data_IF_538736514773
#
_entry.id   IF_538736514773
#
_cell.length_a   1.000
_cell.length_b   1.000
_cell.length_c   1.000
_cell.angle_alpha   90.00
_cell.angle_beta   90.00
_cell.angle_gamma   90.00
#
_symmetry.space_group_name_H-M   'P 1'
#
loop_
_entity.id
_entity.type
_entity.pdbx_description
1 polymer ?
#
# COMPACT_ATOMS: atom_id res chain seq x y z
N UNK A 1 -0.66 11.20 23.78
CA UNK A 1 -1.65 11.49 22.51
C UNK A 1 -0.62 11.10 21.25
N UNK A 2 -0.80 10.44 20.41
CA UNK A 2 -0.54 10.36 19.17
C UNK A 2 -1.20 11.14 18.30
N UNK A 3 -0.03 11.94 17.40
CA UNK A 3 -0.98 13.05 16.68
C UNK A 3 -1.91 12.15 14.78
N UNK A 4 -3.20 12.76 15.00
CA UNK A 4 -3.58 11.74 13.93
C UNK A 4 -3.00 11.91 12.59
N UNK A 5 -2.09 12.68 12.76
CA UNK A 5 -0.72 12.54 11.20
C UNK A 5 0.07 11.18 11.10
N UNK A 6 0.54 11.26 12.81
CA UNK A 6 1.28 9.86 12.87
C UNK A 6 0.85 8.70 12.47
N UNK A 7 -0.39 8.31 12.70
CA UNK A 7 -1.28 7.16 12.67
C UNK A 7 -1.59 6.90 11.31
N UNK A 8 -1.73 7.86 10.23
CA UNK A 8 -1.94 7.72 9.15
C UNK A 8 -0.56 7.43 8.17
N UNK A 9 0.38 7.95 8.82
CA UNK A 9 2.11 7.67 7.83
C UNK A 9 1.90 6.05 7.93
N UNK A 10 2.00 5.53 9.41
CA UNK A 10 2.30 4.94 9.92
C UNK A 10 0.82 3.62 9.26
N UNK A 11 -0.28 3.94 9.31
CA UNK A 11 -1.57 3.34 8.24
C UNK A 11 -0.85 3.11 6.93
N UNK A 12 -0.25 3.90 6.13
CA UNK A 12 0.27 3.88 4.65
C UNK A 12 1.60 3.11 4.47
N UNK A 13 2.50 3.40 5.76
CA UNK A 13 3.65 2.27 5.95
C UNK A 13 3.32 1.08 5.68
N UNK A 14 2.21 0.58 7.11
CA UNK A 14 2.06 -0.83 6.92
C UNK A 14 1.38 -1.40 5.68
N UNK A 15 0.20 -0.84 5.28
CA UNK A 15 -0.25 -1.19 4.24
C UNK A 15 0.19 -1.40 2.92
N UNK A 16 1.09 -0.28 2.81
CA UNK A 16 2.15 -0.29 1.64
C UNK A 16 2.99 -1.11 1.95
N UNK A 17 3.79 -1.86 2.94
CA UNK A 17 4.58 -3.15 2.73
C UNK A 17 3.44 -4.43 2.10
N UNK A 18 2.23 -4.45 2.98
CA UNK A 18 1.31 -5.68 2.45
C UNK A 18 1.08 -5.77 0.92
N UNK A 19 1.14 -4.36 0.48
CA UNK A 19 0.47 -3.86 -1.35
C UNK A 19 2.32 -4.80 -1.97
N UNK A 20 3.72 -4.00 -1.15
CA UNK A 20 4.24 -5.01 -1.52
C UNK A 20 4.73 -6.27 -1.48
N UNK A 21 4.37 -6.79 -0.43
CA UNK A 21 4.19 -8.40 -0.12
C UNK A 21 3.41 -9.17 -1.38
N UNK A 22 2.63 -8.50 -1.64
CA UNK A 22 1.32 -9.20 -2.58
C UNK A 22 2.20 -9.53 -3.72
N UNK A 23 2.61 -8.45 -4.37
CA UNK A 23 2.98 -7.87 -5.80
C UNK A 23 4.46 -8.43 -5.66
N UNK A 24 4.90 -9.50 -4.90
CA UNK A 24 6.48 -10.31 -4.63
C UNK A 24 5.49 -11.31 -4.68
N UNK A 25 4.56 -12.07 -4.49
CA UNK A 25 3.80 -13.31 -4.38
C UNK A 25 2.77 -13.50 -5.42
N UNK A 26 2.26 -12.58 -5.91
CA UNK A 26 1.18 -12.66 -6.90
C UNK A 26 1.38 -12.04 -8.32
N UNK A 27 2.60 -11.13 -8.62
CA UNK A 27 3.36 -11.02 -9.27
C UNK A 27 2.59 -10.24 -10.32
N UNK A 28 1.01 -9.78 -9.70
CA UNK A 28 -0.12 -8.89 -10.32
C UNK A 28 -0.14 -7.78 -10.04
N UNK A 29 0.67 -6.66 -11.50
CA UNK A 29 0.47 -5.23 -11.19
C UNK A 29 -0.70 -4.72 -12.05
N UNK A 30 -1.74 -5.11 -11.93
CA UNK A 30 -3.22 -4.52 -12.16
C UNK A 30 -3.66 -3.68 -11.26
N UNK A 31 -3.40 -3.91 -10.02
CA UNK A 31 -3.86 -2.99 -8.34
C UNK A 31 -3.24 -1.67 -8.56
N UNK A 32 -1.59 -2.07 -8.90
CA UNK A 32 -0.60 -1.00 -8.76
C UNK A 32 -1.07 0.21 -9.98
N UNK A 33 -1.01 -0.58 -11.12
CA UNK A 33 -1.49 0.41 -12.45
C UNK A 33 -2.98 1.17 -12.25
N UNK A 34 -3.96 -0.06 -11.68
CA UNK A 34 -4.97 0.57 -11.32
C UNK A 34 -5.32 2.02 -10.53
N UNK A 35 -4.83 1.96 -9.45
CA UNK A 35 -4.27 3.02 -8.54
C UNK A 35 -3.48 4.05 -8.77
N UNK A 36 -2.37 3.95 -9.86
CA UNK A 36 -2.35 4.91 -10.11
C UNK A 36 -2.52 5.61 -11.16
N UNK A 37 -3.87 5.36 -11.59
CA UNK A 37 -4.27 5.96 -12.69
C UNK A 37 -6.38 6.65 -12.65
N UNK A 38 -6.41 5.95 -11.61
CA UNK A 38 -7.83 6.69 -11.14
C UNK A 38 -8.07 7.53 -11.06
N UNK A 39 -9.51 7.99 -11.77
CA UNK A 39 -10.37 9.01 -12.13
C UNK A 39 -10.89 9.47 -11.23
N UNK A 40 -11.44 8.30 -10.36
CA UNK A 40 -12.68 8.74 -9.14
C UNK A 40 -12.45 7.88 -7.76
N UNK A 41 -13.24 8.36 -6.84
CA UNK A 41 -13.44 7.15 -5.72
C UNK A 41 -13.86 5.93 -5.76
N UNK A 42 -14.67 5.63 -6.82
CA UNK A 42 -15.28 3.93 -7.01
C UNK A 42 -14.14 3.09 -7.31
N UNK A 43 -13.21 4.00 -8.58
CA UNK A 43 -12.02 3.56 -8.90
C UNK A 43 -10.99 2.68 -7.84
N UNK A 44 -10.89 3.74 -7.14
CA UNK A 44 -9.93 3.17 -6.48
C UNK A 44 -10.23 2.89 -5.35
N UNK A 45 -11.67 2.39 -4.40
CA UNK A 45 -11.66 1.48 -3.78
C UNK A 45 -11.86 0.13 -4.37
N UNK A 46 -12.36 0.02 -5.52
CA UNK A 46 -12.23 -1.00 -6.26
C UNK A 46 -10.99 -1.90 -6.05
N UNK A 47 -10.23 -0.76 -6.58
CA UNK A 47 -8.40 -1.35 -6.59
C UNK A 47 -8.16 -1.52 -5.46
N UNK A 48 -8.46 -1.12 -4.09
CA UNK A 48 -7.87 -1.13 -3.12
C UNK A 48 -8.82 -2.20 -2.17
N UNK A 49 -10.05 -2.34 -2.82
CA UNK A 49 -10.63 -3.89 -1.84
C UNK A 49 -10.24 -4.91 -2.48
N UNK A 50 -10.06 -5.14 -4.16
CA UNK A 50 -9.16 -6.11 -4.78
C UNK A 50 -7.84 -5.97 -4.38
N UNK A 51 -7.30 -5.62 -3.60
CA UNK A 51 -5.70 -5.57 -3.21
C UNK A 51 -5.65 -6.18 -1.73
N UNK A 52 -6.63 -5.72 -0.77
CA UNK A 52 -7.43 -6.21 0.05
C UNK A 52 -7.86 -7.82 0.59
N UNK A 53 -8.63 -7.84 -0.53
CA UNK A 53 -9.37 -9.47 -0.52
C UNK A 53 -8.08 -10.02 -1.06
N UNK A 54 -7.27 -9.84 -1.65
CA UNK A 54 -5.85 -10.60 -2.48
C UNK A 54 -4.98 -11.10 -1.15
N UNK A 55 -4.49 -9.91 -0.17
CA UNK A 55 -3.83 -9.93 0.38
C UNK A 55 -4.22 -10.79 1.85
N UNK A 56 -5.64 -10.70 2.05
CA UNK A 56 -6.42 -11.60 2.92
C UNK A 56 -6.09 -13.19 2.34
N UNK A 57 -6.69 -13.43 1.25
CA UNK A 57 -6.48 -14.64 0.33
C UNK A 57 -5.02 -15.38 0.49
N UNK A 58 -3.66 -14.61 0.54
CA UNK A 58 -2.36 -14.95 0.83
C UNK A 58 -1.90 -14.58 2.12
N UNK A 59 -2.31 -13.93 3.18
CA UNK A 59 -2.48 -14.64 4.45
C UNK A 59 -2.81 -15.74 4.82
N UNK A 60 -3.82 -16.36 4.35
CA UNK A 60 -4.24 -17.52 4.69
C UNK A 60 -3.85 -18.56 4.13
N UNK A 61 -2.65 -18.40 2.64
CA UNK A 61 -2.42 -19.44 2.06
C UNK A 61 -0.91 -19.52 2.69
N UNK A 62 -0.18 -18.31 2.63
CA UNK A 62 1.44 -18.07 3.16
C UNK A 62 1.85 -16.88 3.95
N UNK A 63 0.34 -16.87 4.82
CA UNK A 63 0.89 -16.12 5.87
C UNK A 63 2.22 -15.84 6.88
N UNK A 64 2.55 -17.30 6.79
CA UNK A 64 4.00 -17.29 7.88
C UNK A 64 4.99 -16.69 7.09
N UNK A 65 5.32 -16.65 5.60
CA UNK A 65 6.15 -15.69 5.02
C UNK A 65 5.94 -14.09 4.90
N UNK A 66 4.78 -13.92 4.61
CA UNK A 66 4.31 -12.54 4.74
C UNK A 66 4.34 -12.26 6.01
N UNK A 67 4.14 -12.53 7.37
CA UNK A 67 4.57 -12.50 8.83
C UNK A 67 5.83 -12.14 8.99
N UNK A 68 6.55 -13.27 8.60
CA UNK A 68 7.79 -13.05 9.22
C UNK A 68 8.61 -12.21 8.13
N UNK A 69 7.81 -11.47 7.05
CA UNK A 69 8.82 -10.14 6.55
C UNK A 69 8.45 -9.14 7.22
N UNK A 70 6.95 -8.99 7.57
CA UNK A 70 6.41 -7.48 8.58
C UNK A 70 7.17 -7.74 9.60
N UNK A 71 7.40 -8.80 10.29
CA UNK A 71 7.79 -8.78 11.67
C UNK A 71 9.01 -7.93 11.58
N UNK A 72 9.99 -8.86 10.83
CA UNK A 72 11.26 -8.09 10.58
C UNK A 72 10.90 -6.94 10.02
N UNK A 73 10.43 -6.20 9.08
CA UNK A 73 10.21 -4.67 8.68
C UNK A 73 9.72 -3.50 9.41
N UNK A 74 8.31 -4.32 10.34
CA UNK A 74 7.99 -2.90 11.34
C UNK A 74 8.93 -3.47 12.80
N UNK A 75 9.46 -4.43 13.02
CA UNK A 75 10.07 -4.78 14.13
C UNK A 75 9.33 -5.08 16.00
N UNK A 76 8.21 -5.57 15.32
CA UNK A 76 7.47 -5.29 16.63
C UNK A 76 6.28 -6.74 16.73
N UNK A 77 5.90 -6.96 17.52
CA UNK A 77 5.69 -8.32 17.73
C UNK A 77 3.72 -7.74 17.43
N UNK A 78 3.36 -8.30 16.41
CA UNK A 78 1.93 -7.46 16.26
C UNK A 78 1.24 -8.98 15.65
N UNK A 79 -0.40 -8.82 16.42
CA UNK A 79 -1.34 -9.30 15.64
C UNK A 79 -1.67 -9.12 14.50
N UNK A 80 -1.05 -9.57 13.06
CA UNK A 80 -0.79 -8.97 11.96
C UNK A 80 -2.31 -8.62 11.56
N UNK A 81 -3.37 -9.36 12.08
CA UNK A 81 -5.01 -9.29 11.48
C UNK A 81 -5.67 -8.56 11.60
N UNK A 82 -5.33 -8.27 13.17
CA UNK A 82 -5.97 -7.24 13.53
C UNK A 82 -5.80 -5.78 13.44
N UNK A 83 -3.97 -5.84 12.73
CA UNK A 83 -3.59 -4.03 12.95
C UNK A 83 -3.99 -3.32 10.94
N UNK A 84 -4.07 -4.71 10.51
CA UNK A 84 -4.33 -4.97 8.79
C UNK A 84 -5.66 -3.76 8.75
N UNK A 85 -6.52 -5.17 9.42
CA UNK A 85 -8.03 -3.92 9.84
C UNK A 85 -8.05 -2.64 10.18
N UNK A 86 -7.60 -2.43 11.06
CA UNK A 86 -7.86 -1.33 12.04
C UNK A 86 -7.02 0.00 10.68
N UNK A 87 -5.59 -0.52 10.24
CA UNK A 87 -5.24 0.53 8.92
C UNK A 87 -5.95 0.53 7.98
N UNK A 88 -6.09 -0.74 7.57
CA UNK A 88 -7.12 -0.48 6.51
C UNK A 88 -8.60 -0.02 6.43
N UNK A 89 -8.91 0.27 7.54
CA UNK A 89 -10.16 1.40 7.37
C UNK A 89 -9.80 2.69 7.67
N UNK A 90 -8.85 3.28 8.25
CA UNK A 90 -8.28 4.24 8.20
C UNK A 90 -7.54 4.69 6.41
N UNK A 91 -7.31 3.98 6.25
CA UNK A 91 -6.79 4.56 4.68
C UNK A 91 -8.06 4.26 4.05
N UNK A 92 -9.37 3.30 3.77
CA UNK A 92 -10.37 3.62 3.55
C UNK A 92 -10.98 4.63 3.67
N UNK A 93 -11.05 5.33 5.08
CA UNK A 93 -11.04 6.82 5.03
C UNK A 93 -10.18 8.31 4.01
N UNK A 94 -9.51 7.71 3.89
CA UNK A 94 -8.75 8.48 3.46
C UNK A 94 -8.92 8.66 2.10
N UNK A 95 -9.22 7.43 1.22
CA UNK A 95 -9.77 6.85 -0.12
C UNK A 95 -11.13 7.58 -0.36
N UNK A 96 -12.05 7.65 0.74
CA UNK A 96 -13.21 8.25 0.59
C UNK A 96 -12.86 9.51 0.41
N UNK A 97 -11.46 10.45 0.63
CA UNK A 97 -11.94 11.60 0.89
C UNK A 97 -11.47 12.40 -0.44
N UNK A 98 -11.70 13.57 -0.72
CA UNK A 98 -11.63 14.30 -2.04
C UNK A 98 -10.27 14.22 -2.78
N UNK A 99 -9.54 14.28 -1.65
CA UNK A 99 -8.07 13.73 -1.68
C UNK A 99 -7.14 12.32 -2.10
N UNK A 100 -8.26 11.55 -2.52
CA UNK A 100 -8.25 10.09 -2.55
C UNK A 100 -7.00 9.56 -3.72
N UNK A 101 -7.05 10.50 -4.87
CA UNK A 101 -5.68 10.09 -6.01
C UNK A 101 -4.50 10.56 -5.11
N UNK A 102 -3.96 11.21 -4.20
CA UNK A 102 -3.00 11.47 -3.64
C UNK A 102 -2.47 10.54 -2.69
N UNK A 103 -3.40 9.96 -2.03
CA UNK A 103 -3.20 8.82 -0.98
C UNK A 103 -3.52 7.64 -1.77
N UNK A 104 -3.86 7.15 -3.08
CA UNK A 104 -3.92 6.08 -3.92
C UNK A 104 -2.18 6.08 -4.22
N UNK A 105 -2.14 7.26 -4.58
CA UNK A 105 -0.22 7.57 -5.22
C UNK A 105 0.93 7.21 -4.26
N UNK A 106 0.26 7.57 -3.17
CA UNK A 106 1.27 7.68 -1.60
C UNK A 106 1.74 6.33 -1.16
N UNK A 107 0.15 5.33 -1.49
CA UNK A 107 0.48 3.85 -1.30
C UNK A 107 1.26 3.30 -1.99
N UNK A 108 0.79 3.85 -3.26
CA UNK A 108 1.28 3.36 -4.60
C UNK A 108 3.41 3.39 -4.38
N UNK A 109 3.51 4.41 -4.20
CA UNK A 109 4.83 4.68 -3.86
C UNK A 109 5.23 4.06 -2.48
N UNK A 110 4.32 3.75 -1.83
CA UNK A 110 5.54 2.91 -0.94
C UNK A 110 5.60 1.06 -1.00
N UNK A 111 4.32 1.08 -1.56
CA UNK A 111 4.44 -0.39 -1.95
C UNK A 111 5.85 -0.42 -2.71
N UNK A 112 6.26 0.18 -3.79
CA UNK A 112 7.23 0.27 -4.88
C UNK A 112 8.46 0.67 -4.42
N UNK A 113 8.87 1.41 -3.69
CA UNK A 113 9.22 1.97 -2.78
C UNK A 113 10.21 0.28 -2.42
N UNK A 114 9.81 -0.51 -1.86
CA UNK A 114 10.46 -1.65 -1.53
C UNK A 114 10.78 -2.37 -2.75
N UNK A 115 10.85 -2.47 -3.73
CA UNK A 115 11.00 -2.92 -5.46
C UNK A 115 12.09 -2.29 -5.86
N UNK A 116 13.66 -1.90 -5.75
CA UNK A 116 14.77 -1.41 -6.14
C UNK A 116 14.66 -1.28 -7.39
N UNK A 117 14.23 -1.91 -8.15
CA UNK A 117 13.76 -1.23 -9.71
C UNK A 117 13.04 -0.18 -10.15
N UNK A 118 12.30 -0.47 -9.35
CA UNK A 118 10.69 0.63 -9.31
C UNK A 118 11.61 2.07 -8.50
N UNK A 119 12.49 2.65 -7.55
CA UNK A 119 12.89 3.36 -7.55
C UNK A 119 13.97 3.89 -8.88
N UNK A 120 14.36 3.18 -9.33
CA UNK A 120 15.11 3.60 -10.62
C UNK A 120 14.18 4.47 -11.57
N UNK A 121 12.78 3.87 -11.97
CA UNK A 121 12.07 4.45 -13.19
C UNK A 121 11.45 5.56 -12.49
N UNK A 122 11.19 5.52 -10.67
CA UNK A 122 10.31 6.74 -10.07
C UNK A 122 11.46 8.15 -10.13
N UNK A 123 12.93 8.07 -10.30
CA UNK A 123 13.78 8.88 -10.23
C UNK A 123 13.89 9.18 -11.57
N UNK A 124 13.20 8.46 -12.75
CA UNK A 124 13.80 8.84 -13.80
C UNK A 124 12.74 9.85 -14.43
N UNK A 125 11.25 9.73 -13.86
CA UNK A 125 10.52 10.31 -14.19
C UNK A 125 10.14 11.79 -13.52
N UNK A 126 10.74 11.73 -11.84
CA UNK A 126 10.51 13.04 -11.64
C UNK A 126 11.88 13.55 -11.79
N UNK A 127 12.73 13.72 -12.32
CA UNK A 127 14.19 14.23 -13.25
C UNK A 127 13.34 15.03 -14.53
N UNK A 128 12.09 14.26 -14.99
CA UNK A 128 11.53 14.75 -16.43
C UNK A 128 10.83 15.92 -16.07
N UNK A 129 9.90 15.59 -15.11
CA UNK A 129 8.64 16.69 -14.56
C UNK A 129 9.70 18.16 -14.42
N UNK A 130 10.57 18.06 -13.84
CA UNK A 130 11.54 19.15 -13.96
C UNK A 130 12.12 19.78 -14.68
N UNK A 131 11.98 19.36 -15.93
CA UNK A 131 13.05 19.71 -16.99
C UNK A 131 11.60 20.86 -17.86
N UNK A 132 10.68 20.72 -17.57
CA UNK A 132 9.60 21.37 -18.30
C UNK A 132 9.23 22.58 -17.53
#
# INVERSE_FOLDING_TARGET
MHSVTENIDKALEVIGEYLAAFLAVEQDWSVIDGMMHVRNINEVLMYYDTALRSIHRVLDKRGGWIYNNLKRSLKEEINLNTMIDEYSREIMKLLESQNFRLYALKLVERALAKYPKYKEYSEERQGEEQQR
#
